data_IF_656658458986
#
_entry.id   IF_656658458986
#
_cell.length_a   1.000
_cell.length_b   1.000
_cell.length_c   1.000
_cell.angle_alpha   90.00
_cell.angle_beta   90.00
_cell.angle_gamma   90.00
#
_symmetry.space_group_name_H-M   'P 1'
#
loop_
_entity.id
_entity.type
_entity.pdbx_description
1 polymer ?
#
# COMPACT_ATOMS: atom_id res chain seq x y z
N UNK A 1 5.74 21.80 0.30
CA UNK A 1 5.16 22.76 -0.23
C UNK A 1 3.75 22.49 0.91
N UNK A 2 3.16 21.97 -0.30
CA UNK A 2 1.52 21.57 -0.14
C UNK A 2 1.06 20.46 1.51
N UNK A 3 2.46 19.39 1.78
CA UNK A 3 2.15 18.57 2.83
C UNK A 3 2.38 19.30 3.98
N UNK A 4 3.20 20.58 3.97
CA UNK A 4 3.47 21.10 5.06
C UNK A 4 2.19 22.02 5.23
N UNK A 5 1.06 22.52 4.71
CA UNK A 5 0.21 23.21 4.71
C UNK A 5 -1.01 22.45 5.66
N UNK A 6 -0.96 20.80 5.89
CA UNK A 6 -1.75 19.73 5.91
C UNK A 6 -1.51 19.74 7.68
N UNK A 7 -0.43 19.96 8.42
CA UNK A 7 0.04 20.18 9.44
C UNK A 7 -0.94 20.15 10.24
N UNK A 8 -1.57 19.58 11.05
CA UNK A 8 -2.10 19.87 12.43
C UNK A 8 -3.62 19.70 12.26
N UNK A 9 -4.03 19.36 10.83
CA UNK A 9 -5.15 18.97 9.68
C UNK A 9 -5.67 17.71 9.75
N UNK A 10 -4.23 17.13 10.23
CA UNK A 10 -4.34 15.40 9.53
C UNK A 10 -3.98 14.35 10.29
N UNK A 11 -5.07 13.63 11.29
CA UNK A 11 -4.58 12.89 12.47
C UNK A 11 -3.37 11.64 11.86
N UNK A 12 -4.23 10.79 10.62
CA UNK A 12 -3.64 9.71 9.60
C UNK A 12 -3.52 9.68 8.74
N UNK A 13 -2.18 9.33 8.21
CA UNK A 13 -1.73 8.88 7.48
C UNK A 13 -1.94 7.92 6.31
N UNK A 14 -2.29 7.31 5.55
CA UNK A 14 -2.41 6.44 4.79
C UNK A 14 -1.74 5.73 3.36
N UNK A 15 -0.46 6.94 3.01
CA UNK A 15 0.15 6.57 2.01
C UNK A 15 0.49 5.37 1.08
N UNK A 16 0.82 5.41 -0.33
CA UNK A 16 1.26 4.44 -1.09
C UNK A 16 2.78 4.23 -1.51
N UNK A 17 3.71 3.60 -0.77
CA UNK A 17 4.92 3.51 -1.42
C UNK A 17 5.25 2.54 -2.31
N UNK A 18 5.30 3.02 -3.52
CA UNK A 18 5.23 2.10 -5.13
C UNK A 18 6.50 1.46 -4.94
N UNK A 19 7.65 2.12 -5.72
CA UNK A 19 8.37 2.49 -6.78
C UNK A 19 9.56 2.86 -6.22
N UNK A 20 10.83 1.71 -5.89
CA UNK A 20 12.28 2.02 -5.31
C UNK A 20 13.10 3.03 -6.62
N UNK A 21 12.46 2.10 -7.54
CA UNK A 21 13.07 2.72 -9.15
C UNK A 21 12.61 3.30 -10.04
N UNK A 22 13.67 4.70 -10.64
CA UNK A 22 13.34 5.41 -11.25
C UNK A 22 12.78 4.63 -12.72
N UNK A 23 13.45 3.91 -13.31
CA UNK A 23 12.72 3.43 -14.28
C UNK A 23 11.62 3.11 -14.30
N UNK A 24 11.32 1.89 -13.58
CA UNK A 24 9.82 1.81 -13.29
C UNK A 24 8.74 2.80 -12.78
N UNK A 25 8.80 3.78 -12.42
CA UNK A 25 8.21 4.90 -12.16
C UNK A 25 7.88 5.48 -13.27
N UNK A 26 8.95 5.78 -14.20
CA UNK A 26 9.17 6.30 -15.21
C UNK A 26 7.71 5.62 -16.52
N UNK A 27 8.29 4.54 -16.43
CA UNK A 27 7.51 3.10 -17.47
C UNK A 27 5.84 3.34 -17.07
N UNK A 28 5.90 3.07 -15.78
CA UNK A 28 4.16 2.38 -15.52
C UNK A 28 3.73 3.45 -15.04
N UNK A 29 4.41 4.56 -14.49
CA UNK A 29 3.59 5.65 -14.06
C UNK A 29 3.86 7.40 -14.45
N UNK A 30 4.47 7.20 -15.30
CA UNK A 30 5.51 8.72 -16.09
C UNK A 30 6.07 9.32 -14.57
N UNK A 31 5.91 8.84 -13.57
CA UNK A 31 7.06 9.69 -12.57
C UNK A 31 8.72 9.63 -12.19
N UNK A 32 9.19 9.73 -13.08
CA UNK A 32 10.57 9.02 -12.90
C UNK A 32 11.11 10.09 -11.52
N UNK A 33 10.60 10.89 -11.01
CA UNK A 33 11.01 11.61 -9.53
C UNK A 33 10.55 10.61 -8.37
N UNK A 34 9.48 10.10 -8.68
CA UNK A 34 8.83 9.48 -7.45
C UNK A 34 9.58 9.09 -6.52
N UNK A 35 10.63 8.03 -6.49
CA UNK A 35 11.30 7.51 -5.14
C UNK A 35 11.69 8.27 -4.12
N UNK A 36 12.56 9.40 -4.99
CA UNK A 36 12.54 10.59 -3.95
C UNK A 36 11.85 11.28 -3.01
N UNK A 37 10.71 11.91 -4.31
CA UNK A 37 9.67 12.57 -3.82
C UNK A 37 8.87 11.88 -2.26
N UNK A 38 8.52 10.57 -3.08
CA UNK A 38 7.72 9.63 -2.05
C UNK A 38 8.72 9.62 -0.96
N UNK A 39 9.81 9.62 -0.75
CA UNK A 39 10.29 9.08 0.60
C UNK A 39 10.34 10.76 1.46
N UNK A 40 10.28 11.95 0.54
CA UNK A 40 10.57 12.71 1.03
C UNK A 40 9.22 13.45 1.74
N UNK A 41 7.88 12.35 1.06
CA UNK A 41 6.88 13.07 1.74
C UNK A 41 6.02 12.28 2.46
N UNK A 42 7.10 11.00 2.69
CA UNK A 42 6.60 9.80 4.03
C UNK A 42 7.37 10.86 5.19
N UNK A 43 8.77 11.10 5.03
CA UNK A 43 8.94 11.70 5.65
C UNK A 43 8.43 12.87 6.67
N UNK A 44 7.91 14.08 5.73
CA UNK A 44 6.94 15.21 6.31
C UNK A 44 5.63 14.49 6.68
N UNK A 45 5.05 13.17 6.26
CA UNK A 45 3.88 13.34 6.77
C UNK A 45 4.26 12.34 8.32
N UNK A 46 5.22 11.24 8.35
CA UNK A 46 5.60 11.10 9.58
C UNK A 46 5.62 12.47 10.78
N UNK A 47 6.88 13.52 10.02
CA UNK A 47 6.93 14.39 11.02
C UNK A 47 6.03 14.96 11.75
N UNK A 48 4.82 14.78 11.25
CA UNK A 48 3.27 15.51 11.46
C UNK A 48 2.76 15.10 12.77
N UNK A 49 2.56 13.54 12.09
CA UNK A 49 1.89 12.25 12.60
C UNK A 49 2.53 11.28 14.06
N UNK A 50 4.04 11.32 13.44
CA UNK A 50 4.83 10.09 14.21
C UNK A 50 3.97 8.60 14.27
N UNK A 51 4.53 8.06 14.79
CA UNK A 51 4.00 6.39 14.91
C UNK A 51 2.11 6.13 14.77
N UNK A 52 1.84 5.27 14.35
CA UNK A 52 0.77 4.91 14.38
C UNK A 52 0.15 4.90 16.07
N UNK A 53 -0.62 4.87 16.85
CA UNK A 53 -1.53 4.82 18.01
C UNK A 53 -2.91 4.56 17.84
N UNK A 54 -3.14 3.60 18.42
CA UNK A 54 -4.39 3.10 18.07
C UNK A 54 -5.29 3.05 19.57
N UNK A 55 -6.59 3.43 19.93
CA UNK A 55 -7.43 2.98 21.01
C UNK A 55 -7.51 1.70 21.58
N UNK A 56 -7.76 1.77 22.82
CA UNK A 56 -8.20 0.40 23.90
C UNK A 56 -8.72 -0.62 22.51
N UNK A 57 -9.58 -0.14 21.42
CA UNK A 57 -10.46 -1.17 20.71
C UNK A 57 -9.87 -1.26 19.46
N UNK A 58 -8.58 -0.57 19.24
CA UNK A 58 -7.74 -1.33 18.16
C UNK A 58 -8.09 -0.17 17.06
N UNK A 59 -9.02 0.90 17.27
CA UNK A 59 -8.92 1.83 15.89
C UNK A 59 -7.91 3.09 16.31
N UNK A 60 -7.62 3.28 14.86
CA UNK A 60 -6.07 4.38 14.78
C UNK A 60 -6.94 5.54 15.00
N UNK A 61 -6.06 6.72 15.83
CA UNK A 61 -6.07 7.64 16.29
C UNK A 61 -5.32 8.85 15.22
N UNK A 62 -4.39 8.26 15.63
CA UNK A 62 -3.22 9.26 15.11
C UNK A 62 -2.00 8.28 14.71
N UNK A 63 -1.43 9.31 13.38
CA UNK A 63 -0.05 8.67 12.86
C UNK A 63 0.09 7.84 11.38
N UNK A 64 1.19 6.96 10.94
CA UNK A 64 1.69 6.72 9.83
C UNK A 64 1.50 5.52 9.78
N UNK A 65 0.66 4.97 8.72
CA UNK A 65 0.65 3.89 7.98
C UNK A 65 0.97 3.63 6.65
N UNK A 66 1.98 3.19 6.42
CA UNK A 66 2.72 2.71 5.10
C UNK A 66 2.03 2.16 4.26
N UNK A 67 1.50 1.30 2.97
CA UNK A 67 0.79 0.91 2.32
C UNK A 67 1.96 0.40 1.55
N UNK A 68 2.21 -0.99 1.15
CA UNK A 68 3.69 -1.15 0.27
C UNK A 68 2.93 -2.36 -0.77
N UNK A 69 2.24 -2.46 -2.32
CA UNK A 69 1.82 -3.31 -2.85
C UNK A 69 3.17 -3.73 -3.57
N UNK A 70 2.96 -5.11 -3.40
CA UNK A 70 4.16 -6.09 -4.19
C UNK A 70 3.47 -6.20 -5.57
N UNK A 71 4.61 -6.07 -6.60
CA UNK A 71 4.48 -6.29 -7.79
C UNK A 71 5.20 -7.80 -8.31
N UNK A 72 4.64 -7.99 -9.19
CA UNK A 72 5.09 -9.32 -9.94
C UNK A 72 6.92 -8.69 -10.71
N UNK A 73 7.68 -9.89 -10.77
CA UNK A 73 9.22 -9.35 -10.80
C UNK A 73 9.71 -8.89 -10.41
N UNK A 74 9.52 -8.21 -8.75
CA UNK A 74 10.07 -7.49 -7.96
C UNK A 74 10.13 -5.96 -8.44
N UNK A 75 8.91 -6.08 -9.97
CA UNK A 75 9.04 -4.38 -10.08
C UNK A 75 8.92 -3.00 -9.49
N UNK A 76 8.21 -3.60 -8.28
CA UNK A 76 8.06 -2.26 -7.10
C UNK A 76 9.68 -2.48 -6.42
N UNK A 77 10.31 -3.31 -6.21
CA UNK A 77 11.38 -2.92 -5.27
C UNK A 77 10.97 -2.69 -4.09
N UNK A 78 10.28 -3.63 -3.33
CA UNK A 78 9.49 -3.78 -2.26
C UNK A 78 10.61 -3.79 -1.39
N UNK A 79 11.84 -4.63 -1.00
CA UNK A 79 12.91 -4.43 -0.79
C UNK A 79 13.71 -3.33 -0.21
N UNK A 80 14.05 -3.39 -1.78
CA UNK A 80 15.14 -1.63 -1.90
C UNK A 80 14.58 -0.02 -0.59
N UNK A 81 13.04 -0.47 -1.04
CA UNK A 81 12.20 0.24 -0.03
C UNK A 81 12.13 -0.03 1.33
N UNK A 82 12.09 -0.93 1.66
CA UNK A 82 12.32 -1.31 3.08
C UNK A 82 13.57 -1.07 3.85
N UNK A 83 14.67 -1.29 2.84
CA UNK A 83 16.01 -1.06 3.40
C UNK A 83 16.15 0.31 3.72
N UNK A 84 15.66 1.35 2.76
CA UNK A 84 15.31 2.55 2.60
C UNK A 84 14.39 3.58 4.13
N UNK A 85 13.43 2.91 3.91
CA UNK A 85 12.87 2.93 5.23
C UNK A 85 13.39 2.77 6.71
N UNK A 86 13.72 2.03 7.08
CA UNK A 86 14.85 1.15 7.93
C UNK A 86 15.91 2.13 8.29
N UNK A 87 16.78 2.62 7.41
CA UNK A 87 17.26 3.45 7.42
C UNK A 87 17.07 4.84 7.61
N UNK A 88 15.99 5.27 7.00
CA UNK A 88 15.48 7.20 6.91
C UNK A 88 14.39 7.13 8.07
N UNK A 89 14.03 6.14 8.95
CA UNK A 89 12.58 6.36 9.56
C UNK A 89 12.54 5.16 10.41
N UNK A 90 13.05 4.09 10.78
CA UNK A 90 13.56 3.34 11.88
C UNK A 90 12.11 1.67 10.94
N UNK A 91 12.48 1.03 11.87
CA UNK A 91 11.91 -0.39 12.09
C UNK A 91 10.61 0.12 12.70
N UNK A 92 9.81 0.62 13.39
CA UNK A 92 8.76 1.25 14.08
C UNK A 92 7.56 1.41 13.49
N UNK A 93 7.81 1.48 12.49
CA UNK A 93 7.08 2.57 11.20
C UNK A 93 5.94 1.23 11.34
N UNK A 94 4.78 1.31 11.12
CA UNK A 94 3.74 0.67 10.86
C UNK A 94 3.46 0.24 9.17
N UNK A 95 3.51 -0.84 8.51
CA UNK A 95 3.42 -1.46 7.32
C UNK A 95 2.19 -2.03 6.87
N UNK A 96 2.07 -2.15 5.86
CA UNK A 96 0.83 -2.97 5.29
C UNK A 96 1.31 -3.24 3.94
N UNK A 97 1.98 -4.92 4.00
CA UNK A 97 2.41 -5.13 2.91
C UNK A 97 1.16 -5.91 1.84
N UNK A 98 0.41 -5.32 0.93
CA UNK A 98 -0.22 -5.91 0.09
C UNK A 98 -0.29 -7.23 -0.91
N UNK A 99 -0.59 -7.93 -0.95
CA UNK A 99 -0.61 -9.16 -1.91
C UNK A 99 -1.68 -9.27 -2.84
N UNK A 100 -2.15 -8.14 -3.23
CA UNK A 100 -3.50 -7.85 -3.98
C UNK A 100 -3.79 -7.39 -5.19
N UNK A 101 -2.41 -7.89 -5.80
CA UNK A 101 -1.79 -7.41 -7.08
C UNK A 101 -2.53 -7.89 -8.42
N UNK A 102 -3.48 -7.47 -8.90
CA UNK A 102 -4.13 -7.91 -10.15
C UNK A 102 -3.92 -7.25 -11.70
N UNK A 103 -3.86 -7.50 -12.52
CA UNK A 103 -3.71 -6.74 -14.12
C UNK A 103 -4.76 -5.81 -14.23
N UNK A 104 -4.74 -4.81 -13.83
CA UNK A 104 -5.66 -3.95 -14.37
C UNK A 104 -5.52 -2.59 -15.58
N UNK A 105 -6.25 -2.00 -16.26
CA UNK A 105 -6.63 -1.10 -17.28
C UNK A 105 -4.96 -1.35 -17.99
N UNK A 106 -4.05 -0.12 -18.27
CA UNK A 106 -3.12 -0.42 -18.90
C UNK A 106 -1.79 -1.33 -18.70
N UNK A 107 -1.96 -1.72 -17.66
CA UNK A 107 -1.01 -2.79 -16.86
C UNK A 107 -1.11 -4.22 -18.14
N UNK A 108 -2.36 -4.68 -19.06
CA UNK A 108 -2.42 -5.68 -19.67
C UNK A 108 -1.39 -5.22 -20.65
N UNK A 109 -0.92 -4.17 -21.21
CA UNK A 109 0.37 -3.52 -22.25
C UNK A 109 1.43 -4.04 -21.86
N UNK A 110 1.68 -4.48 -20.55
CA UNK A 110 3.21 -4.31 -20.39
C UNK A 110 3.10 -5.95 -19.65
N UNK A 111 3.91 -6.70 -20.27
CA UNK A 111 4.21 -8.31 -20.52
C UNK A 111 4.36 -8.74 -18.96
N UNK A 112 5.20 -7.47 -18.36
CA UNK A 112 5.98 -7.72 -17.07
C UNK A 112 4.46 -7.58 -15.83
N UNK A 113 3.54 -7.05 -16.22
CA UNK A 113 2.77 -6.71 -15.15
C UNK A 113 1.32 -8.05 -15.26
N UNK A 114 0.74 -8.68 -16.82
CA UNK A 114 0.01 -9.17 -17.15
C UNK A 114 -0.13 -10.20 -16.01
N UNK A 115 0.33 -10.49 -14.92
CA UNK A 115 -0.16 -11.74 -14.26
C UNK A 115 -0.24 -11.20 -12.45
N UNK A 116 -0.67 -11.34 -11.67
CA UNK A 116 -0.38 -11.86 -10.37
C UNK A 116 0.64 -11.65 -9.65
N UNK A 117 0.94 -11.74 -8.36
CA UNK A 117 2.10 -11.72 -7.84
C UNK A 117 2.05 -14.03 -7.26
N UNK A 118 3.18 -14.04 -7.06
CA UNK A 118 3.70 -15.56 -6.59
C UNK A 118 3.64 -15.41 -5.09
N UNK A 119 3.42 -16.56 -4.30
CA UNK A 119 3.99 -17.02 -3.05
C UNK A 119 5.18 -16.71 -2.73
N UNK A 120 6.27 -17.10 -3.07
CA UNK A 120 7.79 -16.54 -3.52
C UNK A 120 8.05 -15.09 -3.38
N UNK A 121 7.17 -14.64 -4.20
CA UNK A 121 7.55 -12.70 -4.38
C UNK A 121 7.10 -12.36 -3.31
N UNK A 122 5.85 -12.45 -2.55
CA UNK A 122 5.47 -11.92 -1.31
C UNK A 122 6.07 -12.06 -0.60
N UNK A 123 6.30 -13.53 0.16
CA UNK A 123 6.84 -14.25 1.34
C UNK A 123 8.23 -13.29 1.13
N UNK A 124 8.77 -13.16 -0.29
CA UNK A 124 10.50 -12.39 0.44
C UNK A 124 10.26 -11.30 0.84
N UNK A 125 9.36 -10.49 0.11
CA UNK A 125 9.01 -8.79 1.17
C UNK A 125 8.93 -9.34 2.40
N UNK A 126 7.69 -9.82 3.07
CA UNK A 126 7.67 -10.29 4.56
C UNK A 126 8.81 -10.64 5.08
N UNK A 127 9.21 -11.79 4.60
CA UNK A 127 10.81 -12.28 5.58
C UNK A 127 11.62 -10.89 5.42
N UNK A 128 11.95 -9.70 4.09
CA UNK A 128 12.97 -9.04 4.41
C UNK A 128 12.52 -7.97 5.02
N UNK A 129 10.83 -7.72 5.86
CA UNK A 129 10.90 -6.95 6.68
C UNK A 129 11.36 -7.33 7.65
N UNK A 130 10.84 -8.72 8.24
CA UNK A 130 10.59 -9.62 9.41
C UNK A 130 12.40 -9.56 9.94
N UNK A 131 13.56 -9.66 8.95
CA UNK A 131 14.83 -9.93 9.00
C UNK A 131 15.55 -8.42 8.83
N UNK A 132 14.69 -7.19 8.55
CA UNK A 132 15.29 -6.00 9.15
C UNK A 132 14.47 -5.00 10.31
N UNK A 133 13.52 -6.03 11.08
CA UNK A 133 12.98 -5.65 12.56
C UNK A 133 12.29 -4.97 12.60
N UNK A 134 11.16 -4.64 11.31
CA UNK A 134 10.29 -4.52 11.41
C UNK A 134 9.16 -5.21 12.45
N UNK A 135 8.53 -4.61 13.15
CA UNK A 135 7.51 -5.36 14.00
C UNK A 135 6.11 -4.98 14.37
N UNK A 136 5.68 -3.87 13.32
CA UNK A 136 4.51 -3.75 12.97
C UNK A 136 3.94 -3.60 11.38
N UNK A 137 3.61 -5.31 11.18
CA UNK A 137 3.13 -5.55 9.91
C UNK A 137 1.41 -6.08 9.84
N UNK A 138 1.09 -5.34 8.90
CA UNK A 138 -0.13 -5.89 8.60
C UNK A 138 0.05 -6.57 7.39
N UNK A 139 -0.41 -7.72 6.84
CA UNK A 139 0.04 -8.99 5.91
C UNK A 139 -1.85 -9.39 5.43
N UNK A 140 -1.56 -9.89 4.47
CA UNK A 140 -2.77 -10.19 3.48
C UNK A 140 -2.16 -11.34 3.20
N UNK A 141 -3.47 -12.25 2.87
CA UNK A 141 -3.64 -13.26 1.83
C UNK A 141 -3.34 -12.98 0.70
N UNK A 142 -2.86 -13.46 -0.33
CA UNK A 142 -2.36 -13.29 -1.93
C UNK A 142 -4.19 -13.50 -2.47
N UNK A 143 -4.12 -12.00 -3.27
CA UNK A 143 -5.48 -12.14 -3.88
C UNK A 143 -4.92 -11.60 -5.61
N UNK A 144 -5.38 -11.84 -6.52
CA UNK A 144 -5.66 -11.74 -7.85
C UNK A 144 -6.53 -11.71 -8.69
N UNK A 145 -8.03 -11.51 -7.60
CA UNK A 145 -8.95 -11.17 -8.22
C UNK A 145 -9.50 -9.65 -8.35
N UNK A 146 -10.55 -9.38 -9.56
CA UNK A 146 -11.07 -8.05 -9.53
C UNK A 146 -12.04 -8.09 -8.76
N UNK A 147 -12.61 -9.25 -7.92
CA UNK A 147 -14.20 -9.17 -7.25
C UNK A 147 -14.33 -7.85 -6.43
N UNK A 148 -13.43 -7.79 -5.84
CA UNK A 148 -14.08 -6.44 -5.19
C UNK A 148 -13.94 -4.32 -6.38
N UNK A 149 -13.09 -5.17 -7.20
CA UNK A 149 -13.16 -4.00 -8.34
C UNK A 149 -14.47 -3.54 -9.03
N UNK A 150 -14.79 -2.10 -8.74
CA UNK A 150 -16.21 -1.68 -8.89
C UNK A 150 -15.85 -1.56 -10.60
N UNK A 151 -16.91 -1.86 -11.15
CA UNK A 151 -17.38 -1.74 -12.67
C UNK A 151 -17.60 -0.30 -12.98
N UNK A 152 -16.98 0.54 -13.90
CA UNK A 152 -16.75 1.97 -14.11
C UNK A 152 -17.30 2.03 -15.34
N UNK A 153 -17.91 0.46 -15.74
CA UNK A 153 -18.29 0.42 -17.60
C UNK A 153 -19.72 1.03 -17.44
N UNK A 154 -20.19 2.01 -18.28
CA UNK A 154 -21.41 2.67 -18.57
C UNK A 154 -22.63 1.70 -18.80
N UNK A 155 -22.17 0.31 -18.98
CA UNK A 155 -23.31 -0.11 -19.43
C UNK A 155 -24.14 -0.90 -18.29
N UNK A 156 -25.29 -0.80 -18.17
CA UNK A 156 -26.36 -1.80 -16.87
C UNK A 156 -25.67 -3.13 -16.86
N UNK A 157 -24.99 -3.54 -16.27
CA UNK A 157 -25.03 -5.06 -15.63
C UNK A 157 -25.35 -5.35 -14.12
N UNK A 158 -25.70 -6.47 -13.54
CA UNK A 158 -26.39 -6.44 -12.04
C UNK A 158 -25.06 -6.08 -11.30
N UNK A 159 -25.96 -5.59 -10.43
CA UNK A 159 -25.41 -5.06 -8.90
C UNK A 159 -24.47 -6.17 -8.65
N UNK A 160 -23.49 -5.75 -8.07
CA UNK A 160 -22.65 -7.25 -7.83
C UNK A 160 -23.07 -7.25 -6.14
N UNK A 161 -23.74 -8.26 -5.63
CA UNK A 161 -24.76 -8.66 -4.57
C UNK A 161 -23.92 -8.24 -3.33
N UNK A 162 -23.13 -7.68 -3.53
CA UNK A 162 -21.87 -7.45 -2.18
C UNK A 162 -21.96 -5.71 -1.50
N UNK A 163 -22.59 -5.36 -2.78
CA UNK A 163 -22.96 -3.84 -2.68
C UNK A 163 -24.02 -3.52 -1.42
N UNK A 164 -24.90 -4.23 -1.40
CA UNK A 164 -25.60 -3.96 -0.19
C UNK A 164 -24.77 -3.85 1.53
N UNK A 165 -24.58 -2.93 1.90
CA UNK A 165 -24.41 -2.11 3.01
C UNK A 165 -25.45 -2.86 3.67
N UNK A 166 -25.45 -4.30 4.66
CA UNK A 166 -26.65 -4.20 5.49
C UNK A 166 -26.61 -4.39 6.82
N UNK A 167 -26.74 -3.08 7.56
CA UNK A 167 -26.04 -2.84 8.84
C UNK A 167 -27.13 -3.83 9.67
N UNK A 168 -27.87 -4.46 9.50
CA UNK A 168 -28.99 -5.78 10.68
C UNK A 168 -28.35 -7.11 10.60
N UNK A 169 -27.46 -7.12 9.96
CA UNK A 169 -26.19 -8.86 9.66
C UNK A 169 -25.94 -8.57 11.46
N UNK A 170 -25.07 -7.66 11.56
CA UNK A 170 -24.37 -7.52 12.87
C UNK A 170 -24.98 -7.50 14.24
N UNK A 171 -26.17 -7.58 14.73
CA UNK A 171 -27.46 -7.85 15.68
C UNK A 171 -27.27 -9.37 16.15
N UNK A 172 -27.10 -10.07 15.35
CA UNK A 172 -26.85 -11.70 15.50
C UNK A 172 -25.55 -12.59 15.74
N UNK A 173 -25.32 -12.43 16.36
CA UNK A 173 -24.46 -13.42 17.58
C UNK A 173 -24.18 -13.03 18.60
#
# INVERSE_FOLDING_TARGET
ETLQLLTGLVDIYLPDFKYAHKVYAQKYSSAPDYPAVAISAIKEMFSQVGLLELDEKGIAQKGLLLRMLVLPNKLAGCKENLYTLAEELGTELTLSLMGQYYPAGKAKNYKELTRGITLSEYFEVVDTAVELGFTKLYTQEISSSDTWTPNFSPAPEEINPVSEFNPQLELTL
#
